data_IF_316896591981
#
_entry.id   IF_316896591981
#
_cell.length_a   1.000
_cell.length_b   1.000
_cell.length_c   1.000
_cell.angle_alpha   90.00
_cell.angle_beta   90.00
_cell.angle_gamma   90.00
#
_symmetry.space_group_name_H-M   'P 1'
#
loop_
_entity.id
_entity.type
_entity.pdbx_description
1 polymer ?
#
# COMPACT_ATOMS: atom_id res chain seq x y z
N UNK A 1 22.76 -9.57 8.43
CA UNK A 1 20.88 -9.60 9.70
C UNK A 1 21.75 -10.85 10.86
N UNK A 2 20.80 -10.03 11.95
CA UNK A 2 21.18 -10.81 13.74
C UNK A 2 20.40 -11.53 12.96
N UNK A 3 20.75 -12.66 13.59
CA UNK A 3 19.95 -14.28 13.55
C UNK A 3 19.77 -14.17 14.83
N UNK A 4 20.22 -13.39 16.24
CA UNK A 4 19.82 -13.61 17.27
C UNK A 4 19.62 -12.08 17.76
N UNK A 5 18.57 -11.70 18.34
CA UNK A 5 18.26 -10.45 19.19
C UNK A 5 17.32 -10.05 18.46
N UNK A 6 16.90 -8.47 19.43
CA UNK A 6 15.80 -7.66 19.13
C UNK A 6 16.56 -6.25 17.67
N UNK A 7 16.09 -6.54 16.85
CA UNK A 7 16.31 -5.12 16.02
C UNK A 7 15.14 -3.78 16.11
N UNK A 8 15.93 -2.85 16.20
CA UNK A 8 14.86 -1.85 16.60
C UNK A 8 14.49 -1.18 15.58
N UNK A 9 13.32 -1.10 15.58
CA UNK A 9 12.85 -0.20 14.08
C UNK A 9 13.49 0.80 14.32
N UNK A 10 13.42 1.62 13.19
CA UNK A 10 14.20 2.91 12.63
C UNK A 10 12.86 3.88 12.88
N UNK A 11 12.38 5.02 13.45
CA UNK A 11 11.83 5.77 13.54
C UNK A 11 11.50 6.91 12.38
N UNK A 12 10.36 6.54 11.70
CA UNK A 12 10.14 7.76 10.56
C UNK A 12 9.78 8.96 10.91
N UNK A 13 10.45 10.28 10.31
CA UNK A 13 10.15 11.71 10.85
C UNK A 13 8.91 11.88 9.89
N UNK A 14 8.13 12.60 10.07
CA UNK A 14 7.12 13.14 9.20
C UNK A 14 7.83 13.88 8.52
N UNK A 15 6.48 14.16 7.09
CA UNK A 15 7.19 15.32 5.81
C UNK A 15 6.93 16.31 6.12
N UNK A 16 7.89 17.09 5.86
CA UNK A 16 7.55 18.60 6.32
C UNK A 16 6.76 19.58 5.84
N UNK A 17 6.38 18.86 4.74
CA UNK A 17 4.85 19.81 3.75
C UNK A 17 3.55 19.50 4.86
N UNK A 18 3.43 18.02 4.58
CA UNK A 18 2.31 17.39 4.88
C UNK A 18 2.15 17.12 6.51
N UNK A 19 2.99 16.91 7.01
CA UNK A 19 3.33 16.48 8.68
C UNK A 19 2.90 15.47 9.05
N UNK A 20 2.57 14.39 8.48
CA UNK A 20 2.36 13.21 8.54
C UNK A 20 3.59 11.95 8.22
N UNK A 21 3.33 10.86 8.77
CA UNK A 21 4.59 9.95 8.01
C UNK A 21 4.49 8.93 7.92
N UNK A 22 2.73 9.11 6.87
CA UNK A 22 2.29 8.29 6.31
C UNK A 22 2.69 8.50 5.09
N UNK A 23 2.62 9.94 4.69
CA UNK A 23 3.38 10.77 3.19
C UNK A 23 5.22 10.19 3.00
N UNK A 24 5.74 10.06 4.40
CA UNK A 24 6.80 10.28 4.19
C UNK A 24 7.15 8.72 3.92
N UNK A 25 6.55 7.53 3.72
CA UNK A 25 6.22 6.29 3.87
C UNK A 25 5.99 6.21 2.13
N UNK A 26 5.19 6.56 2.06
CA UNK A 26 4.91 6.55 0.97
C UNK A 26 5.58 7.35 -0.34
N UNK A 27 6.55 8.37 -0.01
CA UNK A 27 7.88 9.01 -0.63
C UNK A 27 8.82 7.59 -0.54
N UNK A 28 9.08 6.93 0.53
CA UNK A 28 9.47 5.84 0.63
C UNK A 28 9.53 4.95 -0.21
N UNK A 29 8.39 4.59 -0.60
CA UNK A 29 7.68 3.27 -1.46
C UNK A 29 8.06 3.66 -2.73
N UNK A 30 7.82 4.92 -3.11
CA UNK A 30 7.77 5.25 -4.45
C UNK A 30 9.73 5.78 -4.66
N UNK A 31 10.10 5.89 -3.61
CA UNK A 31 12.00 5.81 -4.25
C UNK A 31 12.45 5.12 -4.58
N UNK A 32 13.06 5.25 -5.81
CA UNK A 32 14.04 4.28 -6.90
C UNK A 32 15.64 4.52 -6.49
N UNK A 33 16.48 3.98 -6.11
CA UNK A 33 18.15 4.12 -6.35
C UNK A 33 18.34 5.48 -5.41
N UNK A 34 17.52 5.13 -3.94
CA UNK A 34 18.25 6.09 -3.11
C UNK A 34 17.66 7.83 -3.38
N UNK A 35 16.86 8.52 -4.72
CA UNK A 35 16.62 9.63 -4.89
C UNK A 35 15.11 10.14 -4.15
N UNK A 36 15.99 10.71 -3.10
CA UNK A 36 14.67 10.64 -2.43
C UNK A 36 14.08 12.08 -3.07
N UNK A 37 14.89 13.22 -3.34
CA UNK A 37 13.82 14.37 -4.10
C UNK A 37 13.18 14.23 -5.04
N UNK A 38 14.07 13.65 -5.88
CA UNK A 38 12.47 13.12 -6.95
C UNK A 38 11.62 12.52 -6.89
N UNK A 39 11.70 11.73 -6.12
CA UNK A 39 10.12 10.92 -5.02
C UNK A 39 9.41 11.52 -3.98
N UNK A 40 9.92 12.93 -3.40
CA UNK A 40 9.31 13.96 -3.18
C UNK A 40 8.81 15.00 -3.75
N UNK A 41 9.10 15.13 -5.14
CA UNK A 41 8.62 16.42 -6.07
C UNK A 41 7.25 15.59 -6.92
N UNK A 42 7.70 13.80 -7.18
CA UNK A 42 6.79 13.03 -7.89
C UNK A 42 5.34 12.99 -6.69
N UNK A 43 5.91 13.34 -5.44
CA UNK A 43 4.47 12.93 -4.57
C UNK A 43 3.78 14.54 -4.40
N UNK A 44 4.30 15.18 -4.04
CA UNK A 44 4.00 16.81 -4.49
C UNK A 44 3.19 16.73 -5.49
N UNK A 45 3.80 17.02 -6.67
CA UNK A 45 2.81 17.27 -7.71
C UNK A 45 1.71 16.05 -8.15
N UNK A 46 1.98 15.26 -7.44
CA UNK A 46 0.81 14.26 -7.23
C UNK A 46 -1.01 14.70 -6.53
N UNK A 47 -0.06 15.01 -5.46
CA UNK A 47 -0.94 15.53 -4.55
C UNK A 47 -1.44 16.94 -4.95
N UNK A 48 -1.19 18.26 -5.34
CA UNK A 48 -1.67 19.26 -6.24
C UNK A 48 -2.50 18.87 -7.10
N UNK A 49 -2.23 17.87 -8.18
CA UNK A 49 -2.96 17.65 -8.83
C UNK A 49 -4.54 16.63 -8.18
N UNK A 50 -4.14 16.11 -7.38
CA UNK A 50 -5.54 15.42 -7.02
C UNK A 50 -6.29 16.67 -6.29
N UNK A 51 -5.47 17.58 -5.61
CA UNK A 51 -6.21 18.81 -4.85
C UNK A 51 -6.79 19.62 -5.84
N UNK A 52 -6.77 20.13 -7.18
CA UNK A 52 -7.11 20.63 -7.96
C UNK A 52 -8.24 19.46 -8.45
N UNK A 53 -8.31 18.28 -9.04
CA UNK A 53 -9.06 17.55 -9.68
C UNK A 53 -10.22 17.39 -8.67
N UNK A 54 -9.93 17.23 -7.39
CA UNK A 54 -11.14 16.96 -6.59
C UNK A 54 -12.18 18.31 -5.89
N UNK A 55 -11.12 19.15 -6.14
CA UNK A 55 -11.17 20.59 -5.04
C UNK A 55 -11.38 19.52 -3.64
N UNK A 56 -10.92 18.93 -2.72
CA UNK A 56 -10.32 18.31 -1.70
C UNK A 56 -8.97 18.36 -1.20
N UNK A 57 -9.06 18.30 0.48
CA UNK A 57 -7.52 18.19 0.80
C UNK A 57 -6.77 16.91 -0.12
N UNK A 58 -5.78 16.73 -0.52
CA UNK A 58 -5.00 16.15 -0.76
C UNK A 58 -4.53 14.57 0.02
N UNK A 59 -4.69 15.16 1.20
CA UNK A 59 -4.40 14.27 2.55
C UNK A 59 -5.43 13.67 2.59
N UNK A 60 -6.79 14.09 2.28
CA UNK A 60 -7.89 13.39 2.84
C UNK A 60 -8.24 12.24 1.83
N UNK A 61 -8.24 12.48 0.34
CA UNK A 61 -8.02 11.60 -0.48
C UNK A 61 -7.37 10.72 -0.28
N UNK A 62 -6.23 10.70 -0.14
CA UNK A 62 -4.89 10.17 0.15
C UNK A 62 -5.53 8.86 1.40
N UNK A 63 -5.84 9.44 2.05
CA UNK A 63 -6.45 8.13 3.49
C UNK A 63 -7.50 7.57 3.46
N UNK A 64 -8.51 8.45 2.36
CA UNK A 64 -9.41 7.28 1.84
C UNK A 64 -9.22 6.29 1.24
N UNK A 65 -8.27 6.44 -0.15
CA UNK A 65 -7.28 5.86 -0.92
C UNK A 65 -6.83 4.70 -0.31
N UNK A 66 -6.44 5.11 1.39
CA UNK A 66 -5.35 3.50 2.04
C UNK A 66 -6.38 3.03 2.52
N UNK A 67 -8.02 3.61 2.91
CA UNK A 67 -8.48 2.96 4.06
C UNK A 67 -9.43 1.74 2.48
N UNK A 68 -9.75 2.34 1.59
CA UNK A 68 -10.58 1.32 0.23
C UNK A 68 -9.30 0.12 -0.10
N UNK A 69 -8.14 0.73 0.02
CA UNK A 69 -6.86 -0.17 -0.40
C UNK A 69 -6.61 -1.59 0.50
N UNK A 70 -6.35 -0.99 1.89
CA UNK A 70 -5.82 -1.52 3.15
C UNK A 70 -6.28 -3.42 3.29
N UNK A 71 -5.79 -4.49 3.05
CA UNK A 71 -6.82 -5.70 2.89
C UNK A 71 -6.83 -5.64 4.81
N UNK A 72 -7.84 -6.90 4.97
CA UNK A 72 -7.84 -7.23 6.26
C UNK A 72 -6.74 -8.58 6.27
N UNK A 73 -7.51 -9.47 5.16
CA UNK A 73 -6.20 -11.17 5.56
C UNK A 73 -5.44 -10.61 4.08
N UNK A 74 -4.50 -12.17 4.68
CA UNK A 74 -3.43 -12.18 3.57
C UNK A 74 -3.58 -13.74 3.39
N UNK A 75 -3.24 -14.29 2.76
CA UNK A 75 -2.83 -15.97 2.33
C UNK A 75 -2.04 -16.41 2.41
N UNK A 76 -1.53 -17.08 3.39
CA UNK A 76 0.45 -17.86 3.58
C UNK A 76 0.22 -19.02 3.46
N UNK A 77 1.38 -19.57 2.83
CA UNK A 77 1.70 -20.66 2.90
C UNK A 77 2.03 -21.30 3.85
N UNK A 78 1.60 -22.46 4.15
CA UNK A 78 2.48 -23.28 5.24
C UNK A 78 1.83 -24.77 4.94
N UNK A 79 3.38 -25.24 4.59
CA UNK A 79 3.92 -26.95 4.67
C UNK A 79 3.10 -27.87 5.68
N UNK A 80 2.17 -28.71 5.63
CA UNK A 80 1.80 -29.84 6.20
C UNK A 80 1.78 -30.91 5.58
N UNK A 81 1.93 -31.93 6.05
CA UNK A 81 2.12 -33.38 5.96
C UNK A 81 2.94 -33.40 4.70
N UNK A 82 3.66 -32.73 3.82
CA UNK A 82 4.17 -32.40 2.75
C UNK A 82 3.59 -31.47 1.65
N UNK A 83 2.63 -31.12 1.68
CA UNK A 83 1.52 -30.36 0.52
C UNK A 83 1.85 -29.16 1.34
N UNK A 84 1.53 -28.11 0.33
CA UNK A 84 1.66 -26.82 1.15
C UNK A 84 -0.15 -25.93 0.72
N UNK A 85 -0.39 -25.60 1.84
CA UNK A 85 -1.69 -25.13 1.52
C UNK A 85 -1.93 -23.80 1.75
N UNK A 86 -2.96 -23.13 1.55
CA UNK A 86 -3.06 -21.26 1.60
C UNK A 86 -3.98 -20.63 2.26
N UNK A 87 -3.07 -20.91 4.14
CA UNK A 87 -3.51 -20.04 4.75
C UNK A 87 -3.89 -18.82 5.52
N UNK A 88 -5.17 -18.54 5.40
CA UNK A 88 -5.79 -16.93 5.49
C UNK A 88 -5.61 -16.64 7.44
N UNK A 89 -4.73 -15.51 7.24
CA UNK A 89 -4.67 -15.00 8.18
C UNK A 89 -4.97 -13.57 8.63
N UNK A 90 -5.28 -12.87 9.11
CA UNK A 90 -5.26 -11.58 9.55
C UNK A 90 -4.01 -10.62 9.71
N UNK A 91 -4.45 -9.40 9.21
CA UNK A 91 -3.21 -8.80 8.85
C UNK A 91 -3.10 -7.51 10.14
N UNK A 92 -1.89 -7.67 10.28
CA UNK A 92 -1.47 -6.60 11.54
C UNK A 92 -1.63 -5.08 10.86
N UNK A 93 -1.57 -4.36 11.61
CA UNK A 93 -2.33 -2.65 11.46
C UNK A 93 -0.79 -1.97 10.41
N UNK A 94 0.53 -1.76 10.95
CA UNK A 94 1.31 -1.99 10.20
C UNK A 94 1.39 -2.69 9.12
N UNK A 95 1.59 -3.68 8.82
CA UNK A 95 1.55 -4.48 7.45
C UNK A 95 0.52 -4.44 6.48
N UNK A 96 -0.68 -3.90 7.00
CA UNK A 96 -1.81 -3.28 6.28
C UNK A 96 -1.45 -2.01 5.31
N UNK A 97 -1.02 -1.00 6.27
CA UNK A 97 -0.64 0.04 5.67
C UNK A 97 0.64 0.02 4.98
N UNK A 98 1.49 -0.86 4.95
CA UNK A 98 2.32 -1.42 4.29
C UNK A 98 2.18 -1.82 2.85
N UNK A 99 1.31 -2.93 2.72
CA UNK A 99 0.82 -3.33 1.53
C UNK A 99 -0.27 -2.56 0.63
N UNK A 100 -1.11 -1.80 1.17
CA UNK A 100 -2.03 -0.35 0.86
C UNK A 100 -0.90 0.25 -0.14
N UNK A 101 0.51 1.12 0.38
CA UNK A 101 0.93 1.89 0.54
C UNK A 101 1.87 1.12 -1.33
N UNK A 102 2.38 0.06 -1.03
CA UNK A 102 2.75 -0.58 -2.19
C UNK A 102 1.99 -1.09 -3.23
N UNK A 103 0.40 -1.64 -2.86
CA UNK A 103 -0.18 -1.57 -3.99
C UNK A 103 -0.50 -0.36 -4.55
N UNK A 104 -0.68 0.68 -4.29
CA UNK A 104 -1.07 1.89 -4.93
C UNK A 104 0.18 2.32 -5.53
N UNK A 105 1.66 2.15 -5.40
CA UNK A 105 2.66 2.54 -6.11
C UNK A 105 2.73 1.63 -7.36
N UNK A 106 2.58 0.33 -7.07
CA UNK A 106 2.97 -0.82 -7.90
C UNK A 106 2.06 -0.87 -9.09
N UNK A 107 0.64 -0.44 -8.62
CA UNK A 107 -0.05 -0.26 -9.89
C UNK A 107 0.01 1.54 -10.30
N UNK A 108 0.05 2.07 -9.85
CA UNK A 108 0.42 3.79 -10.64
C UNK A 108 1.25 3.52 -11.42
N UNK A 109 2.89 2.76 -10.90
CA UNK A 109 3.47 2.41 -12.43
C UNK A 109 2.93 1.89 -13.20
N UNK A 110 1.93 1.18 -13.29
CA UNK A 110 1.48 0.03 -14.74
C UNK A 110 0.43 1.33 -15.24
N UNK A 111 0.11 2.08 -14.64
CA UNK A 111 -0.59 2.71 -15.65
C UNK A 111 0.11 3.70 -17.09
N UNK A 112 -0.99 4.28 -18.54
CA UNK A 112 -0.62 4.58 -19.38
C UNK A 112 -0.18 6.40 -19.36
N UNK A 113 -0.19 6.83 -18.16
CA UNK A 113 -0.13 7.96 -18.32
C UNK A 113 1.33 8.55 -18.18
N UNK A 114 1.47 9.83 -18.72
CA UNK A 114 2.63 10.15 -19.07
C UNK A 114 3.70 10.21 -17.78
N UNK A 115 3.23 11.38 -16.99
CA UNK A 115 4.21 11.03 -15.87
C UNK A 115 4.15 10.23 -14.92
N UNK A 116 5.20 9.68 -13.61
CA UNK A 116 4.67 8.89 -12.36
C UNK A 116 3.69 9.97 -11.72
N UNK A 117 3.55 11.07 -11.47
CA UNK A 117 3.08 12.23 -10.53
C UNK A 117 1.22 12.02 -11.00
N UNK A 118 0.96 12.09 -12.69
CA UNK A 118 -0.12 12.02 -13.01
C UNK A 118 -0.56 10.24 -12.96
N UNK A 119 0.29 9.56 -12.76
CA UNK A 119 0.00 8.16 -12.48
C UNK A 119 -0.70 7.86 -11.47
N UNK A 120 0.60 8.47 -10.35
CA UNK A 120 0.11 8.58 -9.27
C UNK A 120 -1.23 9.22 -8.40
N UNK A 121 -1.42 10.12 -9.49
CA UNK A 121 -2.81 10.86 -9.15
C UNK A 121 -3.97 10.46 -9.68
N UNK A 122 -3.87 9.80 -11.15
CA UNK A 122 -5.27 8.89 -10.99
C UNK A 122 -5.23 7.43 -10.24
N UNK A 123 -4.68 6.76 -9.85
CA UNK A 123 -4.65 5.79 -9.16
C UNK A 123 -4.98 6.25 -7.61
N UNK A 124 -4.63 7.39 -7.26
CA UNK A 124 -5.37 7.18 -5.49
C UNK A 124 -6.90 7.95 -5.70
N UNK A 125 -7.00 8.75 -6.82
CA UNK A 125 -8.42 9.30 -7.41
C UNK A 125 -9.59 8.01 -7.15
N UNK A 126 -8.93 7.04 -7.97
CA UNK A 126 -9.65 5.72 -7.87
C UNK A 126 -9.49 4.78 -6.97
N UNK A 127 -8.69 5.18 -5.90
CA UNK A 127 -8.82 4.34 -5.31
C UNK A 127 -9.53 4.60 -3.77
N UNK A 128 -9.65 6.27 -4.08
CA UNK A 128 -10.51 6.79 -3.01
C UNK A 128 -12.24 6.73 -3.21
N UNK A 129 -12.46 7.03 -4.71
CA UNK A 129 -13.71 5.97 -5.39
C UNK A 129 -14.54 4.62 -5.25
N UNK A 130 -13.08 3.87 -4.62
CA UNK A 130 -13.39 2.57 -4.40
C UNK A 130 -13.09 2.01 -5.12
N UNK A 131 -12.50 2.03 -6.36
CA UNK A 131 -11.95 1.47 -8.10
C UNK A 131 -10.68 1.30 -7.94
N UNK A 132 -10.23 1.21 -9.37
CA UNK A 132 -9.06 1.41 -9.71
C UNK A 132 -8.23 -0.58 -9.39
N UNK A 133 -6.69 -0.32 -9.85
CA UNK A 133 -6.11 -2.07 -9.87
C UNK A 133 -6.12 -1.87 -8.05
N UNK A 134 -5.87 -1.13 -7.53
CA UNK A 134 -5.33 -1.35 -6.43
C UNK A 134 -6.13 -1.64 -5.46
N UNK A 135 -7.25 -1.31 -5.47
CA UNK A 135 -8.93 -1.94 -4.76
C UNK A 135 -8.72 -3.53 -5.23
N UNK A 136 -8.85 -3.81 -6.69
CA UNK A 136 -9.15 -4.99 -7.19
C UNK A 136 -8.27 -5.81 -6.92
N UNK A 137 -6.83 -5.35 -6.22
CA UNK A 137 -6.26 -6.51 -5.52
C UNK A 137 -6.33 -6.93 -4.18
N UNK A 138 -7.06 -5.81 -3.54
CA UNK A 138 -7.24 -6.14 -2.45
C UNK A 138 -8.47 -6.72 -2.10
N UNK A 139 -9.22 -6.70 -3.26
CA UNK A 139 -10.62 -7.94 -3.25
C UNK A 139 -10.12 -9.25 -3.68
N UNK A 140 -9.17 -9.75 -4.77
CA UNK A 140 -8.30 -10.67 -4.75
C UNK A 140 -7.99 -11.35 -4.08
N UNK A 141 -7.28 -10.67 -3.30
CA UNK A 141 -6.73 -11.20 -1.84
C UNK A 141 -7.50 -11.60 -0.96
N UNK A 142 -9.17 -10.92 -0.63
CA UNK A 142 -10.26 -11.60 0.25
C UNK A 142 -10.62 -12.45 -0.89
N UNK A 143 -10.78 -12.67 -1.92
CA UNK A 143 -11.44 -13.52 -2.52
C UNK A 143 -10.50 -15.21 -2.06
N UNK A 144 -8.95 -14.87 -2.51
CA UNK A 144 -8.32 -16.24 -2.30
C UNK A 144 -8.26 -16.45 -0.78
N UNK A 145 -8.24 -15.28 0.19
CA UNK A 145 -8.68 -15.89 1.57
C UNK A 145 -9.84 -16.37 1.92
N UNK A 146 -10.86 -16.16 1.50
CA UNK A 146 -12.20 -16.96 1.48
C UNK A 146 -12.16 -18.28 1.06
N UNK A 147 -11.76 -18.42 0.11
CA UNK A 147 -11.98 -19.61 -1.09
C UNK A 147 -11.07 -20.48 -0.46
N UNK A 148 -9.63 -20.06 0.44
CA UNK A 148 -9.20 -20.88 1.65
C UNK A 148 -9.44 -20.80 2.95
N UNK A 149 -10.45 -20.97 2.93
CA UNK A 149 -11.34 -20.74 5.27
C UNK A 149 -11.27 -22.15 5.27
N UNK A 150 -11.30 -22.82 4.48
CA UNK A 150 -11.30 -24.45 5.34
C UNK A 150 -9.79 -24.43 5.44
N UNK A 151 -8.99 -24.51 5.53
CA UNK A 151 -7.54 -24.17 5.98
C UNK A 151 -7.27 -22.90 6.89
N UNK A 152 -8.09 -22.69 7.56
CA UNK A 152 -7.72 -21.57 8.49
C UNK A 152 -7.58 -22.27 9.89
N UNK A 153 -8.16 -23.38 10.18
CA UNK A 153 -7.63 -24.44 11.36
C UNK A 153 -6.27 -24.81 11.37
N UNK A 154 -5.25 -24.33 10.20
CA UNK A 154 -3.68 -24.35 9.52
C UNK A 154 -3.08 -23.24 10.58
N UNK A 155 -3.40 -22.49 11.00
CA UNK A 155 -2.98 -21.37 11.53
C UNK A 155 -2.45 -21.26 13.04
N UNK A 156 -1.21 -21.32 13.20
CA UNK A 156 -0.47 -20.84 14.48
C UNK A 156 0.38 -19.82 14.03
#
# INVERSE_FOLDING_TARGET
MPRRGFVPKREVLPDPVYGTTVVTKLINQIMLDGKRGVAQNVCYQAFETVAEKTGKPATDVFQEALNNVAPQLEVKGRRVGGATYQVPIEIRPERRQTLALRWIVDFARKRGEKTMAERLAAELMDAAYNTGAAVKRKEEMHRMAEANKAFAHYRW
#
